data_IF_147052097774
#
_entry.id   IF_147052097774
#
_cell.length_a   1.000
_cell.length_b   1.000
_cell.length_c   1.000
_cell.angle_alpha   90.00
_cell.angle_beta   90.00
_cell.angle_gamma   90.00
#
_symmetry.space_group_name_H-M   'P 1'
#
loop_
_entity.id
_entity.type
_entity.pdbx_description
1 polymer ?
#
# COMPACT_ATOMS: atom_id res chain seq x y z
N UNK A 1 8.21 -15.37 -3.42
CA UNK A 1 7.75 -15.83 -2.40
C UNK A 1 8.76 -15.20 -0.90
N UNK A 2 9.65 -14.67 -1.32
CA UNK A 2 10.57 -13.78 -0.27
C UNK A 2 10.06 -12.70 0.44
N UNK A 3 9.50 -11.82 -0.34
CA UNK A 3 9.01 -10.32 -0.20
C UNK A 3 7.90 -10.16 1.02
N UNK A 4 7.13 -11.33 0.97
CA UNK A 4 5.80 -11.28 2.05
C UNK A 4 6.81 -11.78 3.30
N UNK A 5 7.89 -12.26 3.66
CA UNK A 5 8.55 -12.91 4.54
C UNK A 5 9.14 -11.28 5.32
N UNK A 6 9.98 -10.38 4.46
CA UNK A 6 10.39 -9.06 4.91
C UNK A 6 9.16 -8.52 5.35
N UNK A 7 8.08 -8.40 4.68
CA UNK A 7 7.20 -7.41 5.35
C UNK A 7 6.82 -7.59 6.49
N UNK A 8 6.95 -9.16 6.80
CA UNK A 8 6.00 -9.34 7.94
C UNK A 8 6.69 -9.24 9.26
N UNK A 9 8.24 -9.49 8.84
CA UNK A 9 9.49 -8.99 9.77
C UNK A 9 9.28 -7.39 10.16
N UNK A 10 9.59 -6.98 8.88
CA UNK A 10 9.48 -5.47 9.16
C UNK A 10 8.24 -4.64 10.19
N UNK A 11 6.94 -5.30 10.55
CA UNK A 11 5.66 -4.96 10.87
C UNK A 11 5.66 -5.70 12.11
N UNK A 12 6.23 -6.64 12.47
CA UNK A 12 6.62 -6.75 13.68
C UNK A 12 7.40 -6.60 14.72
N UNK A 13 8.48 -5.89 14.54
CA UNK A 13 9.61 -5.32 15.08
C UNK A 13 8.52 -3.63 15.32
N UNK A 14 7.82 -3.22 14.35
CA UNK A 14 6.64 -2.05 14.77
C UNK A 14 5.89 -2.56 16.22
N UNK A 15 4.94 -3.46 15.50
CA UNK A 15 4.18 -4.21 17.15
C UNK A 15 4.50 -4.49 18.47
N UNK A 16 6.25 -5.08 17.76
CA UNK A 16 6.89 -4.96 19.41
C UNK A 16 7.29 -3.54 20.39
N UNK A 17 7.58 -2.88 19.23
CA UNK A 17 7.88 -1.56 19.93
C UNK A 17 6.36 -0.90 20.78
N UNK A 18 5.52 -0.84 20.04
CA UNK A 18 4.58 -0.45 20.30
C UNK A 18 3.59 -1.10 21.78
N UNK A 19 3.58 -2.28 21.98
CA UNK A 19 3.60 -3.55 22.75
C UNK A 19 4.50 -3.24 24.30
N UNK A 20 5.50 -2.72 23.94
CA UNK A 20 6.82 -2.84 25.02
C UNK A 20 5.95 -1.06 25.64
N UNK A 21 5.56 -0.41 25.19
CA UNK A 21 4.94 -0.01 26.16
C UNK A 21 3.27 0.37 26.23
N UNK A 22 2.98 -0.76 26.70
CA UNK A 22 1.92 -1.31 26.97
C UNK A 22 0.81 -1.00 26.37
N UNK A 23 0.89 -0.22 25.12
CA UNK A 23 -0.20 -0.09 23.78
C UNK A 23 -1.01 -1.19 22.76
N UNK A 24 -1.85 -0.68 22.32
CA UNK A 24 -2.47 -1.46 21.07
C UNK A 24 -1.89 -1.10 20.29
N UNK A 25 -1.99 -1.92 18.84
CA UNK A 25 -2.23 -1.35 17.20
C UNK A 25 -2.82 -2.55 16.68
N UNK A 26 -3.35 -2.01 15.34
CA UNK A 26 -4.31 -2.64 14.64
C UNK A 26 -3.92 -2.45 12.60
N UNK A 27 -3.43 -3.42 12.14
CA UNK A 27 -3.23 -2.75 10.94
C UNK A 27 -4.41 -2.91 10.07
N UNK A 28 -4.14 -1.66 9.59
CA UNK A 28 -5.41 -1.53 8.39
C UNK A 28 -5.10 -1.92 6.94
N UNK A 29 -6.07 -2.91 6.63
CA UNK A 29 -5.88 -3.72 5.38
C UNK A 29 -6.35 -2.82 3.93
N UNK A 30 -5.10 -2.29 3.26
CA UNK A 30 -5.59 -1.40 2.51
C UNK A 30 -5.45 -2.19 0.74
N UNK A 31 -6.83 -1.47 0.05
CA UNK A 31 -6.55 -1.43 -1.38
C UNK A 31 -7.00 -0.60 -2.39
N UNK A 32 -6.26 0.18 -2.63
CA UNK A 32 -6.44 1.52 -3.97
C UNK A 32 -7.24 1.35 -4.44
N UNK A 33 -7.39 0.64 -5.43
CA UNK A 33 -8.34 0.37 -6.69
C UNK A 33 -7.89 1.46 -7.74
N UNK A 34 -8.92 1.94 -8.05
CA UNK A 34 -9.29 3.38 -8.93
C UNK A 34 -8.16 4.49 -8.78
N UNK A 35 -7.42 4.60 -7.57
CA UNK A 35 -6.46 5.59 -6.85
C UNK A 35 -5.31 5.22 -6.94
N UNK A 36 -5.02 3.74 -7.71
CA UNK A 36 -3.61 3.33 -7.67
C UNK A 36 -3.00 3.89 -9.19
N UNK A 37 -1.94 3.45 -9.33
CA UNK A 37 -1.03 4.10 -11.00
C UNK A 37 -0.70 2.52 -11.15
N UNK A 38 -0.59 2.28 -12.66
CA UNK A 38 0.02 1.09 -13.10
C UNK A 38 1.86 1.34 -12.79
N UNK A 39 2.56 2.30 -12.69
CA UNK A 39 3.62 2.07 -12.18
C UNK A 39 3.91 1.47 -10.63
N UNK A 40 2.98 0.85 -10.62
CA UNK A 40 2.79 0.76 -8.98
C UNK A 40 2.57 -1.22 -8.96
N UNK A 41 2.61 -1.35 -10.31
CA UNK A 41 1.87 -3.00 -10.62
C UNK A 41 2.57 -3.25 -11.82
N UNK A 42 3.74 -2.73 -12.07
CA UNK A 42 4.75 -3.43 -13.30
C UNK A 42 3.90 -3.17 -14.77
N UNK A 43 3.17 -2.31 -14.40
CA UNK A 43 2.69 -1.46 -15.74
C UNK A 43 1.40 -2.34 -15.92
N UNK A 44 0.65 -3.11 -15.24
CA UNK A 44 -0.75 -3.67 -15.26
C UNK A 44 -1.79 -2.55 -14.34
N UNK A 45 -2.48 -2.18 -15.07
CA UNK A 45 -3.83 -1.50 -15.27
C UNK A 45 -4.27 -1.89 -13.26
N UNK A 46 -4.84 -0.75 -12.51
CA UNK A 46 -5.62 -1.06 -11.00
C UNK A 46 -6.96 -1.75 -11.74
N UNK A 47 -7.16 -3.00 -10.54
CA UNK A 47 -8.06 -4.05 -10.12
C UNK A 47 -9.50 -2.94 -9.57
N UNK A 48 -10.43 -3.16 -10.38
CA UNK A 48 -11.67 -2.01 -9.90
C UNK A 48 -12.94 -2.39 -10.23
N UNK A 49 -13.78 -2.31 -9.38
CA UNK A 49 -15.21 -2.68 -9.33
C UNK A 49 -16.15 -2.89 -10.90
N UNK A 50 -15.58 -1.10 -11.89
CA UNK A 50 -16.16 -1.40 -13.30
C UNK A 50 -14.85 -0.26 -13.68
N UNK A 51 -15.38 0.11 -14.80
CA UNK A 51 -14.39 0.98 -15.90
C UNK A 51 -14.87 2.44 -15.54
N UNK A 52 -14.21 3.03 -14.67
CA UNK A 52 -15.10 4.32 -14.09
C UNK A 52 -13.70 5.27 -13.71
N UNK A 53 -12.98 5.85 -14.58
CA UNK A 53 -11.75 6.73 -14.24
C UNK A 53 -11.81 7.36 -13.05
N UNK A 54 -10.68 8.02 -12.36
CA UNK A 54 -11.13 8.34 -11.55
C UNK A 54 -10.57 10.36 -11.56
N UNK A 55 -11.42 11.12 -11.30
CA UNK A 55 -11.67 12.44 -11.91
C UNK A 55 -10.22 13.36 -11.61
N UNK A 56 -9.46 12.91 -11.46
CA UNK A 56 -7.83 13.93 -11.19
C UNK A 56 -6.75 13.01 -11.17
N UNK A 57 -5.67 13.52 -11.07
CA UNK A 57 -4.02 12.84 -11.46
C UNK A 57 -3.89 12.40 -9.81
N UNK A 58 -3.65 11.05 -10.64
CA UNK A 58 -2.52 10.26 -8.89
C UNK A 58 -0.97 10.40 -9.26
N UNK A 59 -0.41 10.83 -8.04
CA UNK A 59 0.61 11.44 -8.15
C UNK A 59 1.91 10.19 -8.01
N UNK A 60 2.59 9.76 -8.44
CA UNK A 60 3.74 8.04 -8.92
C UNK A 60 4.85 8.48 -8.65
N UNK A 61 5.54 9.78 -8.59
CA UNK A 61 6.62 10.59 -8.29
C UNK A 61 7.68 10.96 -9.58
N UNK A 62 6.96 10.45 -10.68
CA UNK A 62 7.76 10.35 -11.73
C UNK A 62 7.66 11.54 -12.91
N UNK A 63 6.93 12.58 -12.14
CA UNK A 63 6.73 13.83 -13.26
C UNK A 63 7.03 15.05 -11.91
N UNK A 64 7.72 15.49 -11.74
CA UNK A 64 8.13 16.81 -10.95
C UNK A 64 8.34 18.01 -11.71
N UNK A 65 7.58 18.42 -12.96
CA UNK A 65 7.19 19.46 -13.72
C UNK A 65 6.08 19.46 -14.43
#
# INVERSE_FOLDING_TARGET
MSDCDAQIEGWRNVAEAVHAEGARIFLQRWHAGRMSHPAFHDGALPVVPSAVAFEGRILNGGNRR
#
